data_IF_857149853921
#
_entry.id   IF_857149853921
#
_cell.length_a   1.000
_cell.length_b   1.000
_cell.length_c   1.000
_cell.angle_alpha   90.00
_cell.angle_beta   90.00
_cell.angle_gamma   90.00
#
_symmetry.space_group_name_H-M   'P 1'
#
loop_
_entity.id
_entity.type
_entity.pdbx_description
1 polymer ?
#
# COMPACT_ATOMS: atom_id res chain seq x y z
N UNK A 1 -22.45 -12.60 -8.40
CA UNK A 1 -22.54 -11.35 -8.25
C UNK A 1 -21.58 -11.21 -6.78
N UNK A 2 -20.18 -10.73 -6.64
CA UNK A 2 -19.46 -10.72 -5.74
C UNK A 2 -19.46 -8.78 -5.64
N UNK A 3 -20.48 -8.36 -5.32
CA UNK A 3 -20.37 -7.02 -4.73
C UNK A 3 -21.45 -6.63 -3.35
N UNK A 4 -20.30 -6.48 -2.42
CA UNK A 4 -20.71 -6.43 -1.03
C UNK A 4 -22.25 -5.74 -1.05
N UNK A 5 -23.18 -6.03 0.42
CA UNK A 5 -23.98 -5.47 0.61
C UNK A 5 -23.67 -4.38 1.42
N UNK A 6 -23.39 -3.00 0.96
CA UNK A 6 -23.74 -1.70 1.56
C UNK A 6 -25.19 -1.54 1.88
N UNK A 7 -25.50 -1.14 3.72
CA UNK A 7 -26.91 -1.10 4.47
C UNK A 7 -26.13 0.42 4.71
N UNK A 8 -27.29 1.77 4.18
CA UNK A 8 -27.28 2.81 4.85
C UNK A 8 -28.41 2.92 5.88
N UNK A 9 -28.24 3.62 7.26
CA UNK A 9 -29.63 4.04 7.87
C UNK A 9 -30.26 5.54 7.12
N UNK A 10 -31.07 5.26 7.82
CA UNK A 10 -31.75 6.71 7.85
C UNK A 10 -31.52 8.17 7.37
N UNK A 11 -30.14 8.25 7.93
CA UNK A 11 -29.67 9.22 7.92
C UNK A 11 -28.13 9.44 6.66
N UNK A 12 -28.12 7.88 6.13
CA UNK A 12 -26.96 7.89 5.01
C UNK A 12 -25.77 7.88 5.48
N UNK A 13 -25.65 7.20 6.98
CA UNK A 13 -24.80 6.57 7.86
C UNK A 13 -24.72 5.11 7.20
N UNK A 14 -23.60 4.54 6.83
CA UNK A 14 -22.74 2.68 6.42
C UNK A 14 -23.04 2.00 8.02
N UNK A 15 -24.38 1.54 7.93
CA UNK A 15 -24.43 0.52 9.43
C UNK A 15 -23.56 -0.77 9.24
N UNK A 16 -23.67 -1.16 8.15
CA UNK A 16 -22.56 -2.58 7.84
C UNK A 16 -22.37 -2.75 6.66
N UNK A 17 -21.09 -2.74 6.91
CA UNK A 17 -20.09 -2.62 5.71
C UNK A 17 -19.23 -4.31 5.58
N UNK A 18 -19.80 -4.86 4.82
CA UNK A 18 -19.36 -6.00 4.29
C UNK A 18 -18.93 -6.45 3.11
N UNK A 19 -18.57 -5.32 2.27
CA UNK A 19 -17.53 -5.13 1.15
C UNK A 19 -15.76 -5.00 1.68
N UNK A 20 -15.52 -4.76 3.27
CA UNK A 20 -14.02 -5.04 3.00
C UNK A 20 -13.89 -6.69 3.37
N UNK A 21 -12.40 -7.21 2.38
CA UNK A 21 -11.73 -7.75 2.82
C UNK A 21 -10.94 -7.60 3.55
N UNK A 22 -10.98 -7.43 4.60
CA UNK A 22 -10.80 -7.08 5.93
C UNK A 22 -9.05 -7.41 5.64
N UNK A 23 -8.31 -6.06 5.54
CA UNK A 23 -7.21 -6.09 5.13
C UNK A 23 -6.16 -5.87 6.21
N UNK A 24 -5.48 -7.27 6.98
CA UNK A 24 -5.07 -7.30 8.38
C UNK A 24 -3.59 -6.25 7.91
N UNK A 25 -3.53 -5.55 8.85
CA UNK A 25 -1.92 -5.10 8.95
C UNK A 25 -0.97 -6.48 9.50
N UNK A 26 0.12 -6.72 8.85
CA UNK A 26 1.16 -8.03 9.21
C UNK A 26 2.37 -7.63 9.55
N UNK A 27 2.92 -6.27 8.46
CA UNK A 27 4.21 -6.18 9.36
C UNK A 27 3.99 -4.10 8.51
N UNK A 28 5.31 -4.01 9.30
CA UNK A 28 5.72 -2.35 9.16
C UNK A 28 7.31 -2.90 8.77
N UNK A 29 7.86 -2.06 8.15
CA UNK A 29 9.23 -2.23 7.73
C UNK A 29 9.89 -0.16 7.30
N UNK A 30 10.89 -0.03 7.47
CA UNK A 30 11.21 1.41 6.97
C UNK A 30 12.46 0.79 6.13
N UNK A 31 12.58 1.42 4.75
CA UNK A 31 13.57 1.73 3.73
C UNK A 31 13.95 2.99 3.21
N UNK A 32 15.20 2.90 3.49
CA UNK A 32 16.00 4.36 2.67
C UNK A 32 16.51 4.12 1.56
N UNK A 33 15.90 4.79 0.71
CA UNK A 33 16.30 4.75 -0.59
C UNK A 33 17.34 6.20 -0.79
N UNK A 34 18.58 5.55 -1.11
CA UNK A 34 19.89 6.53 -1.39
C UNK A 34 19.47 7.81 -2.84
N UNK A 35 20.21 8.83 -2.83
CA UNK A 35 20.11 10.04 -3.84
C UNK A 35 20.58 9.36 -5.16
N UNK A 36 20.89 8.11 -5.55
CA UNK A 36 21.30 7.66 -6.93
C UNK A 36 20.43 6.52 -6.96
N UNK A 37 19.65 6.28 -6.17
CA UNK A 37 18.97 4.69 -6.07
C UNK A 37 17.70 4.87 -6.51
N UNK A 38 16.58 4.15 -7.54
CA UNK A 38 15.79 4.63 -7.80
C UNK A 38 14.72 3.38 -7.45
N UNK A 39 15.14 2.53 -6.68
CA UNK A 39 14.23 0.95 -6.21
C UNK A 39 15.37 0.62 -5.10
N UNK A 40 14.56 0.04 -4.37
CA UNK A 40 15.34 -1.15 -3.14
C UNK A 40 13.79 -2.17 -2.71
N UNK A 41 14.81 -3.56 -2.75
CA UNK A 41 14.02 -4.72 -2.47
C UNK A 41 13.83 -5.03 -1.09
N UNK A 42 13.07 -5.44 -0.82
CA UNK A 42 12.94 -5.75 0.86
C UNK A 42 12.20 -7.07 1.01
N UNK A 43 12.79 -8.16 1.30
CA UNK A 43 12.72 -10.04 1.17
C UNK A 43 12.04 -9.95 2.84
N UNK A 44 10.86 -10.07 2.77
CA UNK A 44 9.89 -10.76 3.56
C UNK A 44 9.29 -12.52 3.48
N UNK A 45 9.07 -12.88 4.17
CA UNK A 45 8.88 -14.68 3.50
C UNK A 45 7.50 -14.53 3.44
N UNK A 46 6.48 -15.34 2.95
CA UNK A 46 5.29 -15.67 2.90
C UNK A 46 4.17 -15.16 2.26
N UNK A 47 5.05 -13.33 1.50
CA UNK A 47 4.01 -12.87 1.00
C UNK A 47 3.97 -13.29 -0.58
N UNK A 48 2.92 -12.79 -0.80
CA UNK A 48 2.15 -13.04 -2.68
C UNK A 48 1.63 -12.12 -3.01
N UNK A 49 1.37 -11.39 -4.32
CA UNK A 49 1.10 -10.50 -4.82
C UNK A 49 -0.60 -11.00 -4.44
N UNK A 50 -1.25 -12.21 -4.61
CA UNK A 50 -2.52 -13.12 -4.69
C UNK A 50 -3.00 -12.87 -3.19
N UNK A 51 -2.61 -12.43 -2.39
CA UNK A 51 -3.03 -12.07 -0.72
C UNK A 51 -2.38 -11.44 0.26
N UNK A 52 -1.48 -10.60 -0.40
CA UNK A 52 -1.02 -9.63 0.23
C UNK A 52 -0.52 -8.07 -0.46
N UNK A 53 -0.85 -7.03 0.14
CA UNK A 53 -0.20 -6.06 -0.53
C UNK A 53 0.53 -5.19 0.31
N UNK A 54 1.76 -4.10 -0.34
CA UNK A 54 2.42 -3.16 0.02
C UNK A 54 1.98 -1.28 -0.58
N UNK A 55 2.23 -1.08 0.97
CA UNK A 55 1.29 0.04 0.84
C UNK A 55 2.55 1.15 1.44
N UNK A 56 3.15 2.37 0.41
CA UNK A 56 3.99 3.51 1.84
C UNK A 56 2.97 3.87 2.10
N UNK A 57 3.32 4.25 3.59
CA UNK A 57 2.54 5.07 4.70
C UNK A 57 2.11 6.68 3.91
N UNK A 58 1.42 7.55 4.19
CA UNK A 58 0.95 8.64 3.98
C UNK A 58 1.53 9.70 4.69
N UNK A 59 2.21 9.76 5.91
CA UNK A 59 3.33 10.53 5.94
C UNK A 59 4.56 10.51 5.32
N UNK A 60 4.85 9.43 4.22
CA UNK A 60 6.25 9.40 3.40
C UNK A 60 5.82 10.04 2.24
N UNK A 61 4.44 10.23 2.03
CA UNK A 61 4.12 10.84 0.41
C UNK A 61 4.02 12.61 0.62
N UNK A 62 4.08 13.54 1.85
CA UNK A 62 4.52 14.49 1.81
C UNK A 62 2.52 15.10 1.18
N UNK A 63 3.14 16.20 0.17
CA UNK A 63 1.26 16.40 -0.27
C UNK A 63 1.03 15.92 -1.40
N UNK A 64 1.35 14.71 -1.54
CA UNK A 64 0.65 14.09 -2.86
C UNK A 64 -0.41 12.88 -2.18
N UNK A 65 -0.60 13.20 -1.11
CA UNK A 65 -1.97 12.50 -0.80
C UNK A 65 -2.92 12.69 -1.07
N UNK A 66 -3.39 13.16 -1.96
CA UNK A 66 -4.96 13.42 -2.78
C UNK A 66 -5.87 13.09 -3.75
N UNK A 67 -4.64 11.51 -4.74
CA UNK A 67 -5.11 11.04 -5.46
C UNK A 67 -4.56 9.36 -5.40
N UNK A 68 -5.23 8.42 -4.56
CA UNK A 68 -4.76 6.92 -5.17
C UNK A 68 -5.75 6.42 -6.61
N UNK A 69 -5.42 5.58 -7.12
CA UNK A 69 -4.22 4.75 -7.40
C UNK A 69 -2.71 5.44 -8.54
N UNK A 70 -3.04 6.68 -8.93
CA UNK A 70 -1.71 7.16 -9.81
C UNK A 70 -0.91 7.93 -9.38
N UNK A 71 -0.38 6.89 -7.68
CA UNK A 71 0.68 7.61 -7.37
C UNK A 71 2.01 7.39 -8.68
N UNK A 72 2.01 6.56 -9.26
CA UNK A 72 3.02 6.06 -10.20
C UNK A 72 3.27 7.31 -10.87
N UNK A 73 1.94 7.62 -11.50
CA UNK A 73 1.93 8.86 -12.34
C UNK A 73 2.54 10.27 -12.44
N UNK A 74 2.52 10.44 -11.32
CA UNK A 74 3.12 11.95 -10.64
C UNK A 74 4.40 11.98 -9.97
N UNK A 75 4.84 10.55 -10.12
CA UNK A 75 6.79 10.97 -9.87
C UNK A 75 6.50 10.33 -8.24
N UNK A 76 5.49 10.14 -7.07
CA UNK A 76 5.28 9.70 -5.68
C UNK A 76 5.80 8.04 -5.59
N UNK A 77 6.75 7.82 -4.19
CA UNK A 77 7.16 6.65 -4.03
C UNK A 77 5.98 5.73 -3.98
N UNK A 78 6.26 4.46 -4.31
CA UNK A 78 5.52 3.51 -4.10
C UNK A 78 5.95 1.72 -3.91
N UNK A 79 5.14 1.23 -3.86
CA UNK A 79 5.54 -0.70 -3.52
C UNK A 79 4.70 -1.46 -3.97
N UNK A 80 5.49 -1.78 -4.32
CA UNK A 80 4.47 -3.48 -4.80
C UNK A 80 5.17 -4.90 -4.66
N UNK A 81 4.41 -5.96 -4.47
CA UNK A 81 5.13 -7.01 -4.38
C UNK A 81 4.84 -7.51 -6.09
N UNK A 82 6.20 -7.34 -6.40
CA UNK A 82 6.58 -8.69 -7.84
C UNK A 82 6.83 -9.87 -7.93
N UNK A 83 7.09 -10.27 -7.10
CA UNK A 83 7.46 -11.81 -6.79
C UNK A 83 7.29 -12.14 -5.81
N UNK A 84 7.22 -13.06 -4.95
CA UNK A 84 6.98 -13.56 -3.71
C UNK A 84 7.93 -13.30 -2.72
N UNK A 85 7.49 -13.00 -2.22
CA UNK A 85 8.37 -13.09 -0.68
C UNK A 85 9.29 -11.38 -0.85
N UNK A 86 8.82 -10.83 -2.13
CA UNK A 86 9.51 -9.87 -2.45
C UNK A 86 9.11 -8.39 -2.50
N UNK A 87 9.10 -7.62 -1.45
CA UNK A 87 8.77 -6.07 -1.91
C UNK A 87 9.34 -5.17 -2.39
N UNK A 88 9.44 -4.56 -4.01
CA UNK A 88 9.94 -3.75 -4.12
C UNK A 88 9.35 -2.18 -3.90
N UNK A 89 10.13 -1.14 -3.89
CA UNK A 89 9.91 0.30 -3.02
C UNK A 89 10.52 0.97 -3.84
N UNK A 90 9.82 1.82 -4.82
CA UNK A 90 10.57 2.54 -5.65
C UNK A 90 10.41 3.83 -5.72
N UNK A 91 10.96 5.12 -5.99
CA UNK A 91 10.84 6.45 -5.08
C UNK A 91 11.75 7.59 -6.75
N UNK A 92 11.08 8.36 -7.32
CA UNK A 92 11.46 9.07 -8.22
C UNK A 92 12.61 10.17 -8.61
N UNK A 93 12.13 10.69 -6.57
CA UNK A 93 13.37 11.78 -6.39
C UNK A 93 14.26 11.47 -5.04
N UNK A 94 15.21 11.47 -4.59
CA UNK A 94 16.19 12.25 -3.68
C UNK A 94 15.94 11.08 -2.60
N UNK A 95 16.97 11.58 -1.85
CA UNK A 95 17.07 10.40 -0.27
C UNK A 95 15.82 10.54 0.64
N UNK A 96 15.04 8.73 0.34
CA UNK A 96 14.15 9.31 1.24
C UNK A 96 14.02 8.37 2.23
N UNK A 97 13.31 8.33 3.77
CA UNK A 97 12.87 6.96 4.23
C UNK A 97 11.48 6.85 4.37
N UNK A 98 11.05 5.71 4.05
CA UNK A 98 9.83 5.35 4.00
C UNK A 98 9.69 4.65 4.37
N UNK A 99 8.38 4.50 5.11
CA UNK A 99 7.69 3.45 5.84
C UNK A 99 6.99 2.97 4.89
N UNK A 100 7.08 1.48 5.07
CA UNK A 100 6.19 0.75 4.87
C UNK A 100 5.11 -0.34 5.19
N UNK A 101 3.86 -0.38 4.57
CA UNK A 101 2.85 -1.57 5.23
C UNK A 101 2.63 -2.20 4.76
N UNK A 102 2.80 -3.94 4.98
CA UNK A 102 1.94 -5.09 4.42
C UNK A 102 0.49 -5.64 5.15
N UNK A 103 0.01 -5.68 4.20
CA UNK A 103 -1.30 -5.79 4.77
C UNK A 103 -2.05 -7.20 4.11
N UNK A 104 -2.64 -8.17 4.94
CA UNK A 104 -2.78 -9.45 4.08
C UNK A 104 -4.44 -8.78 4.04
N UNK A 105 -5.09 -9.38 2.17
CA UNK A 105 -6.70 -9.57 2.24
C UNK A 105 -7.00 -10.85 1.80
N UNK A 106 -7.79 -11.45 2.43
CA UNK A 106 -8.96 -12.34 1.94
C UNK A 106 -10.34 -12.37 1.55
#
# INVERSE_FOLDING_TARGET
MPQGLQCFDETGKIVVDITDRQMHLIHTFEVSIGSNEYYKDYVYDGITSETHIAIVREDCLGNMTQQYPTLAYHGGPFASIYTPNVVRVSALTGLALLTVDIYRYG
#
